data_IF_206125132435
#
_entry.id   IF_206125132435
#
_cell.length_a   1.000
_cell.length_b   1.000
_cell.length_c   1.000
_cell.angle_alpha   90.00
_cell.angle_beta   90.00
_cell.angle_gamma   90.00
#
_symmetry.space_group_name_H-M   'P 1'
#
loop_
_entity.id
_entity.type
_entity.pdbx_description
1 polymer ?
#
# COMPACT_ATOMS: atom_id res chain seq x y z
N UNK A 1 -39.67 -29.23 -16.40
CA UNK A 1 -38.72 -29.37 -15.71
C UNK A 1 -37.22 -28.26 -16.54
N UNK A 2 -37.40 -27.29 -15.17
CA UNK A 2 -36.36 -26.05 -15.13
C UNK A 2 -34.97 -26.62 -14.48
N UNK A 3 -33.81 -27.36 -15.35
CA UNK A 3 -32.70 -27.55 -14.60
C UNK A 3 -32.02 -26.35 -14.38
N UNK A 4 -32.39 -25.22 -12.98
CA UNK A 4 -31.39 -24.56 -13.00
C UNK A 4 -29.87 -24.81 -12.74
N UNK A 5 -29.47 -23.81 -13.72
CA UNK A 5 -27.64 -23.81 -13.50
C UNK A 5 -27.58 -23.19 -12.34
N UNK A 6 -26.93 -24.06 -11.26
CA UNK A 6 -26.17 -24.06 -10.21
C UNK A 6 -25.40 -22.55 -10.40
N UNK A 7 -25.42 -21.76 -10.83
CA UNK A 7 -24.16 -20.27 -10.79
C UNK A 7 -23.60 -20.83 -9.57
N UNK A 8 -22.32 -21.84 -9.56
CA UNK A 8 -21.22 -21.63 -8.97
C UNK A 8 -21.06 -20.46 -8.37
N UNK A 9 -20.59 -19.99 -7.40
CA UNK A 9 -20.33 -18.47 -6.96
C UNK A 9 -18.86 -18.03 -7.25
N UNK A 10 -18.95 -16.69 -8.19
CA UNK A 10 -17.73 -16.72 -8.73
C UNK A 10 -15.98 -16.69 -7.84
N UNK A 11 -15.67 -17.78 -8.95
CA UNK A 11 -14.48 -18.15 -7.45
C UNK A 11 -13.89 -17.04 -6.85
N UNK A 12 -13.31 -16.84 -5.99
CA UNK A 12 -12.32 -16.39 -5.50
C UNK A 12 -11.41 -15.72 -6.38
N UNK A 13 -11.91 -14.65 -6.60
CA UNK A 13 -11.03 -13.52 -7.60
C UNK A 13 -9.40 -13.64 -7.12
N UNK A 14 -8.48 -14.14 -6.80
CA UNK A 14 -6.74 -14.06 -7.01
C UNK A 14 -7.00 -13.32 -6.15
N UNK A 15 -7.38 -13.22 -5.00
CA UNK A 15 -7.16 -12.40 -3.76
C UNK A 15 -5.93 -12.00 -3.33
N UNK A 16 -5.21 -10.24 -3.97
CA UNK A 16 -4.11 -9.86 -3.80
C UNK A 16 -3.99 -10.20 -2.08
N UNK A 17 -2.45 -10.87 -2.55
CA UNK A 17 -1.91 -11.19 -0.75
C UNK A 17 -2.07 -9.73 0.09
N UNK A 18 -1.44 -8.84 -0.56
CA UNK A 18 -1.81 -7.65 0.53
C UNK A 18 -2.80 -6.93 1.48
N UNK A 19 -4.19 -7.45 0.14
CA UNK A 19 -5.32 -6.71 0.68
C UNK A 19 -5.76 -7.72 1.74
N UNK A 20 -5.48 -7.31 2.95
CA UNK A 20 -6.01 -7.87 4.50
C UNK A 20 -7.40 -7.03 4.66
N UNK A 21 -8.52 -7.75 5.46
CA UNK A 21 -9.17 -7.12 5.85
C UNK A 21 -9.11 -5.67 6.73
N UNK A 22 -8.02 -6.22 7.42
CA UNK A 22 -7.27 -4.67 8.04
C UNK A 22 -6.89 -3.28 7.21
N UNK A 23 -6.24 -3.77 6.27
CA UNK A 23 -5.74 -2.98 5.46
C UNK A 23 -7.61 -1.74 4.59
N UNK A 24 -8.44 -3.02 3.93
CA UNK A 24 -9.45 -2.61 3.81
C UNK A 24 -10.59 -1.35 4.84
N UNK A 25 -10.71 -2.18 5.98
CA UNK A 25 -10.84 -1.14 7.39
C UNK A 25 -10.27 0.07 7.78
N UNK A 26 -8.96 0.28 7.08
CA UNK A 26 -7.91 1.13 7.43
C UNK A 26 -8.13 1.99 6.27
N UNK A 27 -8.51 2.09 5.79
CA UNK A 27 -8.97 2.41 4.09
C UNK A 27 -10.26 3.13 4.20
N UNK A 28 -10.87 2.32 4.73
CA UNK A 28 -12.74 3.26 4.71
C UNK A 28 -12.83 4.17 5.31
N UNK A 29 -13.17 5.28 4.30
CA UNK A 29 -13.36 6.90 5.07
C UNK A 29 -12.34 7.85 4.67
N UNK A 30 -10.91 7.25 3.72
CA UNK A 30 -9.98 7.78 3.21
C UNK A 30 -9.46 7.06 1.64
N UNK A 31 -10.90 7.74 1.22
CA UNK A 31 -10.59 7.63 -0.42
C UNK A 31 -10.11 8.76 -1.17
N UNK A 32 -9.47 8.19 -2.35
CA UNK A 32 -8.34 8.91 -3.16
C UNK A 32 -8.94 10.69 -3.03
N UNK A 33 -8.00 11.40 -3.21
CA UNK A 33 -7.97 13.15 -2.59
C UNK A 33 -8.88 13.48 -1.68
N UNK A 34 -9.18 12.33 -0.12
CA UNK A 34 -9.75 12.82 0.78
C UNK A 34 -8.59 13.58 2.32
N UNK A 35 -7.67 13.37 1.45
CA UNK A 35 -6.37 14.04 2.12
C UNK A 35 -5.64 14.83 1.60
N UNK A 36 -6.00 15.54 0.65
CA UNK A 36 -5.09 17.10 -0.30
C UNK A 36 -5.23 18.16 0.38
N UNK A 37 -4.24 18.25 0.14
CA UNK A 37 -4.07 19.50 0.87
C UNK A 37 -3.49 20.18 2.45
N UNK A 38 -2.94 18.46 2.49
CA UNK A 38 -3.21 18.03 4.17
C UNK A 38 -1.09 17.81 4.71
N UNK A 39 -0.60 17.70 3.60
CA UNK A 39 0.89 17.98 3.05
C UNK A 39 1.36 16.34 4.85
N UNK A 40 2.26 17.34 5.31
CA UNK A 40 2.68 16.38 6.30
C UNK A 40 2.03 16.14 7.74
N UNK A 41 0.47 16.71 7.44
CA UNK A 41 -0.51 16.49 8.38
C UNK A 41 -1.18 15.47 8.06
N UNK A 42 -0.94 14.82 6.56
CA UNK A 42 -2.02 13.68 6.16
C UNK A 42 -1.49 12.88 7.45
N UNK A 43 -2.65 11.47 7.22
CA UNK A 43 -2.08 10.47 7.92
C UNK A 43 -2.07 9.52 7.33
N UNK A 44 -1.00 8.87 7.29
CA UNK A 44 -0.68 7.44 6.74
C UNK A 44 -1.66 6.06 7.65
N UNK A 45 -1.84 5.22 6.94
CA UNK A 45 -3.14 4.48 6.97
C UNK A 45 -2.51 2.38 7.22
N UNK A 46 -1.30 2.83 5.93
CA UNK A 46 -0.65 1.55 5.89
C UNK A 46 0.26 1.84 5.77
N UNK A 47 1.67 0.83 6.06
CA UNK A 47 3.29 0.63 6.00
C UNK A 47 3.26 -0.82 5.02
N UNK A 48 3.73 -0.14 3.69
CA UNK A 48 4.40 -1.77 3.00
C UNK A 48 6.14 -1.35 2.98
N UNK A 49 6.65 -2.56 3.06
CA UNK A 49 7.96 -2.56 3.32
C UNK A 49 8.62 -4.14 1.87
N UNK A 50 10.02 -3.58 1.63
CA UNK A 50 10.77 -4.32 1.18
C UNK A 50 12.06 -4.16 1.00
N UNK A 51 13.11 -4.77 1.59
CA UNK A 51 14.36 -4.38 2.17
C UNK A 51 14.27 -2.93 2.59
N UNK A 52 15.08 -1.69 2.02
CA UNK A 52 14.86 -0.47 2.30
C UNK A 52 13.67 0.28 1.98
N UNK A 53 13.18 0.01 1.17
CA UNK A 53 12.02 0.49 0.37
C UNK A 53 10.75 0.77 1.96
N UNK A 54 9.91 1.59 1.64
CA UNK A 54 8.91 1.75 2.62
C UNK A 54 7.85 2.19 1.65
N UNK A 55 6.08 1.71 1.67
CA UNK A 55 5.67 2.80 0.95
C UNK A 55 4.50 3.28 2.25
N UNK A 56 4.59 4.38 2.29
CA UNK A 56 3.52 5.31 3.32
C UNK A 56 1.70 5.22 2.91
N UNK A 57 1.21 4.51 3.12
CA UNK A 57 -0.02 4.60 1.87
C UNK A 57 -0.72 5.85 2.35
N UNK A 58 -1.38 6.84 2.19
CA UNK A 58 -2.10 8.21 2.56
C UNK A 58 -3.90 7.47 2.04
N UNK A 59 -4.11 6.97 1.02
CA UNK A 59 -5.37 6.87 0.39
C UNK A 59 -5.42 5.07 -0.14
N UNK A 60 -6.80 5.07 -0.44
CA UNK A 60 -7.04 4.11 -1.64
C UNK A 60 -8.49 3.69 -1.89
N UNK A 61 -8.49 3.50 -2.91
CA UNK A 61 -9.96 3.16 -3.75
C UNK A 61 -10.04 1.92 -4.41
N UNK A 62 -11.16 0.92 -4.48
CA UNK A 62 -11.51 -0.37 -5.15
C UNK A 62 -11.58 -0.07 -6.42
N UNK A 63 -10.47 -0.19 -7.44
CA UNK A 63 -11.09 0.24 -8.51
C UNK A 63 -10.79 -1.45 -9.58
N UNK A 64 -12.36 -2.13 -10.16
CA UNK A 64 -12.86 -3.42 -10.32
C UNK A 64 -11.91 -4.52 -9.97
N UNK A 65 -11.11 -4.96 -10.14
CA UNK A 65 -10.41 -5.93 -9.49
C UNK A 65 -9.13 -5.28 -8.80
N UNK A 66 -8.59 -4.40 -8.87
CA UNK A 66 -7.38 -3.83 -7.76
C UNK A 66 -8.08 -2.50 -7.12
N UNK A 67 -6.89 -2.75 -5.99
CA UNK A 67 -7.45 -1.52 -5.23
C UNK A 67 -6.00 -0.31 -5.60
N UNK A 68 -6.54 0.45 -5.77
CA UNK A 68 -5.35 2.08 -6.65
C UNK A 68 -5.55 2.78 -5.11
N UNK A 69 -3.85 2.20 -4.88
CA UNK A 69 -3.80 3.48 -3.28
C UNK A 69 -2.81 4.80 -3.67
N UNK A 70 -3.13 5.28 -3.00
CA UNK A 70 -2.07 6.78 -3.05
C UNK A 70 -1.52 7.24 -1.58
N UNK A 71 0.38 7.23 -2.02
CA UNK A 71 1.04 7.42 -0.67
C UNK A 71 2.20 8.23 -1.00
N UNK A 72 3.55 7.86 -0.28
CA UNK A 72 4.72 8.12 -0.53
C UNK A 72 5.72 7.08 -0.58
N UNK A 73 6.66 7.04 -1.48
CA UNK A 73 7.51 5.67 -1.80
C UNK A 73 9.03 6.12 -1.20
N UNK A 74 9.42 5.96 -0.62
CA UNK A 74 11.26 6.19 -0.32
C UNK A 74 11.46 4.95 -0.68
N UNK A 75 13.27 5.10 -0.47
CA UNK A 75 13.81 3.63 -0.94
C UNK A 75 14.40 3.33 -2.67
N UNK A 76 13.83 3.96 -2.96
CA UNK A 76 13.92 3.79 -4.73
C UNK A 76 14.86 4.71 -5.38
N UNK A 77 15.32 4.99 -6.15
CA UNK A 77 15.90 5.67 -7.26
C UNK A 77 15.54 6.91 -6.66
N UNK A 78 13.92 7.84 -6.38
CA UNK A 78 13.32 9.20 -6.32
C UNK A 78 12.35 8.43 -5.46
N UNK A 79 12.56 9.75 -4.28
CA UNK A 79 11.43 9.79 -2.98
C UNK A 79 10.33 10.39 -3.89
N UNK A 80 8.79 10.11 -3.71
CA UNK A 80 7.97 10.73 -4.14
C UNK A 80 6.70 10.63 -3.66
N UNK A 81 5.25 11.33 -4.05
CA UNK A 81 4.35 10.85 -3.92
C UNK A 81 3.62 10.23 -5.55
N UNK A 82 3.14 9.12 -5.05
CA UNK A 82 2.79 8.50 -5.99
C UNK A 82 1.57 7.58 -6.04
N UNK A 83 0.63 7.27 -7.41
CA UNK A 83 -0.09 6.03 -7.35
C UNK A 83 0.36 4.59 -7.34
N UNK A 84 -0.05 3.92 -6.54
CA UNK A 84 -0.04 2.51 -6.64
C UNK A 84 -0.89 1.27 -6.78
N UNK A 85 -0.73 0.64 -7.67
CA UNK A 85 -1.50 -0.76 -7.83
C UNK A 85 -1.23 -1.77 -6.61
N UNK A 86 -1.77 -2.21 -6.14
CA UNK A 86 -2.39 -2.79 -5.18
C UNK A 86 -1.82 -4.38 -5.48
N UNK A 87 -2.02 -4.61 -6.50
CA UNK A 87 -2.06 -6.13 -7.16
C UNK A 87 -0.35 -5.93 -7.69
N UNK A 88 0.01 -4.45 -8.46
CA UNK A 88 1.42 -4.77 -8.88
C UNK A 88 2.07 -4.36 -7.39
N UNK A 89 2.15 -4.05 -6.60
CA UNK A 89 3.16 -4.40 -5.42
C UNK A 89 2.84 -5.26 -5.28
N UNK A 90 2.11 -5.69 -4.60
CA UNK A 90 1.83 -7.23 -4.45
C UNK A 90 2.79 -8.31 -5.23
N UNK A 91 2.96 -8.33 -6.43
CA UNK A 91 3.67 -9.66 -7.41
C UNK A 91 4.95 -8.95 -7.04
N UNK A 92 5.71 -7.84 -6.60
CA UNK A 92 7.00 -7.26 -6.44
C UNK A 92 7.81 -8.53 -5.72
N UNK A 93 8.66 -8.78 -6.69
CA UNK A 93 9.41 -10.24 -5.42
C UNK A 93 11.02 -9.49 -6.27
N UNK A 94 11.71 -10.20 -5.29
CA UNK A 94 13.09 -10.01 -5.12
C UNK A 94 13.89 -11.39 -4.88
N UNK A 95 14.75 -11.96 -6.19
CA UNK A 95 15.21 -13.01 -5.70
C UNK A 95 16.61 -12.97 -5.27
N UNK A 96 17.00 -13.38 -3.92
CA UNK A 96 18.23 -13.23 -3.40
C UNK A 96 18.23 -15.19 -2.73
N UNK A 97 18.51 -15.98 -3.93
CA UNK A 97 18.63 -17.55 -3.47
C UNK A 97 20.28 -17.20 -4.07
N UNK A 98 20.79 -17.21 -5.23
CA UNK A 98 22.44 -16.87 -5.17
C UNK A 98 22.77 -16.05 -4.19
N UNK A 99 22.28 -15.63 -2.83
CA UNK A 99 22.75 -14.98 -1.80
C UNK A 99 22.70 -15.24 -1.01
N UNK A 100 22.10 -16.98 -0.92
CA UNK A 100 21.24 -17.79 0.06
C UNK A 100 19.97 -17.24 1.62
N UNK A 101 19.32 -15.96 0.96
CA UNK A 101 18.27 -15.01 1.69
C UNK A 101 16.97 -16.18 0.79
N UNK A 102 17.16 -16.42 0.13
CA UNK A 102 15.54 -16.99 -1.05
C UNK A 102 14.85 -15.80 -1.52
N UNK A 103 13.72 -15.82 -1.79
CA UNK A 103 12.59 -14.90 -2.28
C UNK A 103 12.75 -14.02 -1.04
N UNK A 104 12.29 -12.80 -1.42
CA UNK A 104 11.72 -11.48 -0.55
C UNK A 104 10.62 -10.96 -1.45
N UNK A 105 9.70 -10.59 -0.46
CA UNK A 105 8.30 -9.89 -1.66
C UNK A 105 7.72 -8.91 -0.46
N UNK A 106 6.93 -7.88 -0.82
CA UNK A 106 6.64 -6.95 -0.02
C UNK A 106 5.34 -7.29 1.06
N UNK A 107 6.08 -6.85 1.93
CA UNK A 107 4.80 -7.21 3.31
C UNK A 107 4.34 -5.85 3.44
N UNK A 108 3.25 -5.54 4.11
CA UNK A 108 2.10 -4.81 5.18
C UNK A 108 3.27 -4.88 6.59
N UNK A 109 3.34 -3.68 7.40
CA UNK A 109 3.80 -3.33 8.94
C UNK A 109 2.52 -4.33 9.56
N UNK A 110 3.06 -4.83 10.24
CA UNK A 110 1.77 -5.29 11.09
C UNK A 110 2.06 -4.31 12.66
N UNK A 111 0.23 -4.73 12.94
CA UNK A 111 0.11 -3.63 14.06
C UNK A 111 0.35 -2.21 13.87
N UNK A 112 0.46 -1.61 12.47
CA UNK A 112 0.68 -0.01 12.78
C UNK A 112 -1.04 0.84 13.11
N UNK A 113 -0.51 1.55 13.57
CA UNK A 113 -1.77 2.22 13.78
C UNK A 113 -1.75 4.15 13.14
N UNK A 114 -2.75 4.44 12.48
CA UNK A 114 -2.70 5.23 11.59
C UNK A 114 -2.19 6.76 12.52
N UNK A 115 -1.65 7.22 12.04
CA UNK A 115 0.09 8.28 12.18
C UNK A 115 0.30 9.70 11.50
N UNK A 116 -0.06 10.33 11.92
CA UNK A 116 0.38 12.08 10.67
C UNK A 116 1.44 11.46 10.05
N UNK A 117 1.67 11.97 8.91
CA UNK A 117 3.60 11.66 8.38
C UNK A 117 4.38 12.31 9.43
N UNK A 118 4.26 13.22 9.87
CA UNK A 118 5.39 14.67 10.67
C UNK A 118 5.57 13.68 11.79
N UNK A 119 4.65 12.69 12.42
CA UNK A 119 4.57 11.98 14.17
C UNK A 119 5.92 10.70 13.42
N UNK A 120 5.57 10.04 12.07
CA UNK A 120 6.21 9.20 11.65
C UNK A 120 7.96 9.01 11.74
N UNK A 121 8.31 8.27 12.49
CA UNK A 121 9.87 7.66 13.13
C UNK A 121 10.36 7.22 11.40
N UNK A 122 10.94 7.87 10.56
CA UNK A 122 11.62 7.58 9.48
C UNK A 122 12.40 8.62 8.86
N UNK A 123 13.62 8.88 9.02
CA UNK A 123 14.60 9.61 8.51
C UNK A 123 14.40 9.66 7.22
N UNK A 124 14.18 9.20 6.39
CA UNK A 124 14.55 9.18 5.00
C UNK A 124 12.96 9.83 4.29
N UNK A 125 12.01 9.45 5.15
CA UNK A 125 10.15 10.38 4.89
C UNK A 125 10.66 11.52 5.51
N UNK A 126 10.77 11.65 6.88
CA UNK A 126 11.04 13.41 7.08
C UNK A 126 11.69 14.33 6.11
N UNK A 127 13.02 13.81 5.92
CA UNK A 127 13.70 14.39 4.86
C UNK A 127 13.06 15.04 3.86
N UNK A 128 12.29 13.68 3.33
CA UNK A 128 11.17 13.83 1.85
C UNK A 128 10.34 15.15 2.30
N UNK A 129 10.02 14.63 3.47
CA UNK A 129 8.61 15.87 3.94
C UNK A 129 9.07 17.37 4.36
N UNK A 130 10.42 17.54 4.64
CA UNK A 130 11.23 18.80 4.39
C UNK A 130 11.52 19.61 3.59
N UNK A 131 11.95 18.83 2.44
CA UNK A 131 11.98 19.01 0.81
C UNK A 131 10.85 19.67 0.49
N UNK A 132 10.06 19.52 0.84
CA UNK A 132 8.46 19.67 -0.04
C UNK A 132 7.76 20.90 0.87
N UNK A 133 8.51 21.26 2.04
CA UNK A 133 7.62 22.73 2.36
C UNK A 133 8.19 23.59 2.17
N UNK A 134 8.39 24.02 0.92
CA UNK A 134 9.20 25.34 0.42
C UNK A 134 7.94 26.00 0.16
#
# INVERSE_FOLDING_TARGET
WFMTLNTLPLNDTAMCRLMTRKLEEALKGYPLYSQDGKGKDAICRAIFALGGVRWFILEGEKESNDTILFGIVVGLLEDEYGYISLNELSSIELDLTDKGFGKLQVRQQDDFQPTQLKNLNDNRLQEFLARMNY
#
